data_IF_588370886607
#
_entry.id   IF_588370886607
#
_cell.length_a   1.000
_cell.length_b   1.000
_cell.length_c   1.000
_cell.angle_alpha   90.00
_cell.angle_beta   90.00
_cell.angle_gamma   90.00
#
_symmetry.space_group_name_H-M   'P 1'
#
loop_
_entity.id
_entity.type
_entity.pdbx_description
1 polymer ?
#
# COMPACT_ATOMS: atom_id res chain seq x y z
N UNK A 1 -10.22 -15.33 -14.69
CA UNK A 1 -10.27 -14.07 -14.71
C UNK A 1 -10.07 -13.34 -14.31
N UNK A 2 -9.92 -12.39 -13.67
CA UNK A 2 -9.99 -11.78 -13.20
C UNK A 2 -9.74 -10.73 -12.48
N UNK A 3 -9.61 -10.59 -11.77
CA UNK A 3 -10.00 -10.35 -10.99
C UNK A 3 -10.14 -9.30 -10.44
N UNK A 4 -9.35 -8.56 -9.05
CA UNK A 4 -9.64 -7.57 -8.79
C UNK A 4 -8.00 -6.51 -9.64
N UNK A 5 -8.47 -5.19 -9.37
CA UNK A 5 -7.57 -4.35 -9.82
C UNK A 5 -7.09 -3.20 -8.76
N UNK A 6 -6.06 -3.33 -8.49
CA UNK A 6 -5.64 -2.63 -7.25
C UNK A 6 -4.31 -1.30 -7.70
N UNK A 7 -5.18 -0.25 -7.62
CA UNK A 7 -4.28 1.44 -7.94
C UNK A 7 -3.71 1.88 -6.61
N UNK A 8 -2.46 2.51 -6.65
CA UNK A 8 -2.00 3.20 -5.85
C UNK A 8 -1.74 4.67 -6.36
N UNK A 9 -1.85 5.20 -5.18
CA UNK A 9 -1.94 7.10 -5.77
C UNK A 9 -1.35 8.15 -4.44
N UNK A 10 -0.12 8.27 -5.20
CA UNK A 10 0.31 9.32 -4.53
C UNK A 10 -0.23 10.38 -4.02
N UNK A 11 -0.13 11.11 -2.78
CA UNK A 11 -0.66 12.08 -2.55
C UNK A 11 -0.08 13.30 -3.01
N UNK A 12 -1.26 14.37 -4.10
CA UNK A 12 -0.26 15.16 -4.91
C UNK A 12 -0.49 14.92 -6.39
N UNK A 13 -0.12 13.36 -6.63
CA UNK A 13 0.16 12.99 -8.04
C UNK A 13 -1.56 12.74 -8.60
N UNK A 14 -1.25 12.79 -9.62
CA UNK A 14 -2.61 12.90 -10.84
C UNK A 14 -2.69 11.50 -11.20
N UNK A 15 -1.20 10.83 -11.50
CA UNK A 15 -1.29 9.72 -11.64
C UNK A 15 -1.52 8.44 -10.56
N UNK A 16 -2.36 7.33 -11.19
CA UNK A 16 -2.52 6.22 -10.30
C UNK A 16 -1.70 4.97 -10.79
N UNK A 17 -0.79 4.44 -9.99
CA UNK A 17 -0.06 3.30 -10.51
C UNK A 17 -0.79 1.65 -9.98
N UNK A 18 -0.87 0.99 -11.06
CA UNK A 18 -1.31 -0.31 -10.79
C UNK A 18 -0.60 -1.34 -10.70
N UNK A 19 -0.83 -2.00 -9.37
CA UNK A 19 0.17 -3.29 -8.40
C UNK A 19 -0.28 -4.36 -8.87
N UNK A 20 0.33 -4.71 -10.34
CA UNK A 20 -0.05 -6.11 -10.58
C UNK A 20 0.78 -6.63 -10.17
N UNK A 21 2.09 -6.45 -10.24
CA UNK A 21 3.25 -7.38 -9.79
C UNK A 21 3.32 -7.52 -8.19
N UNK A 22 3.91 -8.65 -8.55
CA UNK A 22 3.89 -9.52 -6.69
C UNK A 22 4.55 -8.34 -5.95
N UNK A 23 5.63 -7.88 -6.22
CA UNK A 23 6.40 -6.84 -5.27
C UNK A 23 7.01 -5.40 -5.90
N UNK A 24 6.10 -4.09 -4.97
CA UNK A 24 6.30 -3.29 -5.79
C UNK A 24 6.88 -2.61 -4.81
N UNK A 25 7.72 -1.42 -5.17
CA UNK A 25 8.78 -0.75 -4.29
C UNK A 25 7.97 0.92 -4.45
N UNK A 26 7.88 1.39 -3.22
CA UNK A 26 7.93 2.88 -3.27
C UNK A 26 8.75 3.57 -2.11
N UNK A 27 8.72 4.91 -2.33
CA UNK A 27 9.19 5.52 -1.52
C UNK A 27 8.39 5.88 -0.57
N UNK A 28 8.67 6.34 0.80
CA UNK A 28 7.99 6.71 1.90
C UNK A 28 7.21 7.87 1.25
N UNK A 29 5.62 7.98 1.98
CA UNK A 29 5.29 9.07 1.66
C UNK A 29 3.70 8.60 1.70
N UNK A 30 2.56 9.73 1.33
CA UNK A 30 1.02 9.35 1.81
C UNK A 30 0.58 8.70 0.16
N UNK A 31 -0.23 7.91 0.58
CA UNK A 31 -0.44 7.53 -0.59
C UNK A 31 -1.83 6.66 -0.21
N UNK A 32 -3.06 6.46 -0.82
CA UNK A 32 -4.21 5.68 -0.82
C UNK A 32 -3.74 4.67 -2.03
N UNK A 33 -4.97 3.78 -1.43
CA UNK A 33 -5.03 2.50 -2.27
C UNK A 33 -7.01 2.12 -2.87
N UNK A 34 -7.23 2.06 -3.89
CA UNK A 34 -8.27 1.50 -4.49
C UNK A 34 -8.30 0.40 -4.88
N UNK A 35 -9.08 -0.67 -5.04
CA UNK A 35 -9.50 -1.67 -5.73
C UNK A 35 -10.73 -1.41 -6.23
N UNK A 36 -10.71 -2.36 -7.59
CA UNK A 36 -11.93 -2.71 -8.29
C UNK A 36 -11.82 -3.74 -7.83
N UNK A 37 -13.55 -4.44 -7.77
CA UNK A 37 -13.57 -5.65 -7.51
C UNK A 37 -13.94 -6.16 -8.50
N UNK A 38 -14.88 -5.58 -9.35
CA UNK A 38 -15.93 -5.83 -10.01
C UNK A 38 -17.33 -6.53 -9.45
N UNK A 39 -17.52 -6.88 -8.39
CA UNK A 39 -18.76 -6.77 -7.69
C UNK A 39 -19.13 -5.49 -7.09
N UNK A 40 -20.74 -5.33 -6.73
CA UNK A 40 -20.73 -4.38 -6.46
C UNK A 40 -21.83 -4.44 -4.86
N UNK A 41 -21.75 -4.06 -4.45
CA UNK A 41 -22.52 -3.64 -3.13
C UNK A 41 -22.22 -5.11 -1.92
N UNK A 42 -20.75 -5.17 -2.08
CA UNK A 42 -20.46 -5.93 -1.55
C UNK A 42 -18.76 -5.83 -0.13
N UNK A 43 -19.39 -6.28 1.16
CA UNK A 43 -18.36 -6.42 1.81
C UNK A 43 -16.92 -6.60 1.66
N UNK A 44 -16.25 -5.71 1.86
CA UNK A 44 -14.49 -6.99 1.68
C UNK A 44 -14.01 -6.59 2.95
N UNK A 45 -13.41 -7.00 3.14
CA UNK A 45 -12.58 -6.97 4.82
C UNK A 45 -11.55 -7.18 4.61
N UNK A 46 -10.86 -6.22 4.88
CA UNK A 46 -9.65 -6.11 4.27
C UNK A 46 -8.40 -5.95 6.09
N UNK A 47 -7.29 -6.60 5.99
CA UNK A 47 -6.75 -6.96 6.49
C UNK A 47 -5.08 -6.16 6.17
N UNK A 48 -4.55 -5.10 7.28
CA UNK A 48 -3.34 -4.52 6.73
C UNK A 48 -2.02 -4.70 7.72
N UNK A 49 -0.79 -5.61 7.26
CA UNK A 49 0.16 -5.54 7.76
C UNK A 49 1.40 -4.64 7.60
N UNK A 50 2.09 -4.26 8.50
CA UNK A 50 3.24 -3.68 8.64
C UNK A 50 4.24 -3.97 8.91
N UNK A 51 5.56 -4.25 8.57
CA UNK A 51 6.80 -5.19 9.39
C UNK A 51 7.42 -3.87 8.93
N UNK A 52 7.91 -2.90 10.18
CA UNK A 52 8.69 -1.82 9.72
C UNK A 52 10.15 -2.41 10.08
N UNK A 53 11.24 -1.66 9.04
CA UNK A 53 12.15 -1.81 9.10
C UNK A 53 13.09 -0.38 9.93
N UNK A 54 12.32 0.10 10.10
CA UNK A 54 13.23 1.42 11.12
C UNK A 54 13.62 1.22 12.38
N UNK A 55 12.66 0.13 13.01
CA UNK A 55 12.69 0.30 14.59
C UNK A 55 13.13 -1.21 15.12
N UNK A 56 14.16 -1.33 15.91
CA UNK A 56 15.08 -2.19 16.36
C UNK A 56 14.84 -2.97 18.34
N UNK A 57 14.25 -4.25 18.07
CA UNK A 57 13.57 -4.89 16.88
C UNK A 57 12.74 -4.46 16.43
N UNK A 58 12.41 -5.43 15.07
CA UNK A 58 11.52 -4.92 14.13
C UNK A 58 10.30 -5.25 14.38
N UNK A 59 9.52 -4.18 13.95
CA UNK A 59 7.97 -4.12 14.98
C UNK A 59 6.86 -4.54 13.74
N UNK A 60 6.46 -5.95 14.10
CA UNK A 60 4.69 -5.60 13.34
C UNK A 60 3.57 -5.18 13.72
N UNK A 61 2.99 -4.72 12.63
CA UNK A 61 1.22 -4.03 13.24
C UNK A 61 0.32 -4.55 12.23
N UNK A 62 -0.90 -4.97 12.68
CA UNK A 62 -1.85 -5.46 12.18
C UNK A 62 -3.00 -4.52 11.97
N UNK A 63 -3.72 -4.13 11.26
CA UNK A 63 -5.29 -3.33 11.10
C UNK A 63 -5.98 -3.96 10.47
N UNK A 64 -7.19 -4.09 10.99
CA UNK A 64 -8.42 -4.90 10.22
C UNK A 64 -9.14 -3.75 10.12
N UNK A 65 -9.55 -4.10 8.96
CA UNK A 65 -11.26 -2.95 8.60
C UNK A 65 -12.01 -3.51 7.77
N UNK A 66 -13.60 -2.93 7.45
CA UNK A 66 -14.28 -3.90 6.30
C UNK A 66 -15.04 -2.32 5.59
N UNK A 67 -15.10 -2.27 4.32
CA UNK A 67 -15.61 -1.34 3.96
C UNK A 67 -16.48 -2.27 2.53
N UNK A 68 -17.48 -1.57 2.04
CA UNK A 68 -18.15 -1.91 0.98
C UNK A 68 -18.11 -1.46 -0.13
N UNK A 69 -17.90 -2.12 -1.42
CA UNK A 69 -17.50 -1.38 -3.17
C UNK A 69 -19.22 -1.03 -3.30
N UNK A 70 -18.81 -0.03 -4.07
CA UNK A 70 -19.66 0.88 -4.80
C UNK A 70 -20.80 0.15 -5.80
N UNK A 71 -21.72 0.97 -6.46
CA UNK A 71 -22.07 0.11 -7.56
C UNK A 71 -21.54 -0.37 -8.38
N UNK A 72 -20.11 -0.13 -9.13
CA UNK A 72 -19.61 -0.07 -9.87
C UNK A 72 -18.18 -1.15 -9.29
N UNK A 73 -18.37 -1.20 -8.13
CA UNK A 73 -17.31 -2.48 -7.89
C UNK A 73 -16.29 -1.88 -6.71
N UNK A 74 -16.25 -0.54 -6.81
CA UNK A 74 -15.01 0.12 -6.24
C UNK A 74 -14.70 0.40 -4.69
N UNK A 75 -13.92 0.01 -4.06
CA UNK A 75 -13.68 0.36 -2.66
C UNK A 75 -12.15 0.63 -2.41
N UNK A 76 -12.18 1.66 -1.52
CA UNK A 76 -11.30 2.23 -0.48
C UNK A 76 -10.50 0.83 0.15
N UNK A 77 -9.44 0.81 -0.01
CA UNK A 77 -8.48 0.09 0.48
C UNK A 77 -8.16 0.63 2.01
N UNK A 78 -7.19 1.92 1.90
CA UNK A 78 -6.89 3.20 2.74
C UNK A 78 -7.17 4.16 1.78
N UNK A 79 -7.14 5.16 2.76
CA UNK A 79 -7.62 6.58 2.32
C UNK A 79 -6.11 7.07 2.60
N UNK A 80 -5.72 8.61 2.01
CA UNK A 80 -4.38 8.51 2.02
C UNK A 80 -3.85 8.32 3.56
N UNK A 81 -3.15 7.95 3.56
CA UNK A 81 -2.42 7.20 5.14
C UNK A 81 -0.65 7.38 4.75
N UNK A 82 -0.11 7.59 5.43
CA UNK A 82 1.63 7.65 5.67
C UNK A 82 1.82 6.33 6.08
N UNK A 83 2.42 6.05 4.83
CA UNK A 83 3.10 4.56 4.62
C UNK A 83 4.85 4.96 5.05
N UNK A 84 4.97 3.92 6.12
CA UNK A 84 6.12 4.32 6.49
C UNK A 84 7.75 2.97 5.92
N UNK A 85 8.43 2.92 6.29
CA UNK A 85 9.05 1.91 5.66
C UNK A 85 9.41 0.78 5.87
N UNK A 86 9.34 -0.26 4.98
CA UNK A 86 8.67 -1.39 5.45
C UNK A 86 8.16 -2.32 4.80
N UNK A 87 7.66 -3.63 5.20
CA UNK A 87 7.21 -4.40 3.87
C UNK A 87 5.58 -4.21 4.53
N UNK A 88 4.82 -4.37 3.61
CA UNK A 88 3.40 -3.85 3.73
C UNK A 88 2.63 -5.00 2.91
N UNK A 89 1.65 -5.60 3.32
CA UNK A 89 0.52 -6.58 3.22
C UNK A 89 -0.83 -5.90 3.11
N UNK A 90 -1.54 -6.10 1.91
CA UNK A 90 -2.62 -5.57 1.95
C UNK A 90 -3.66 -7.29 1.34
N UNK A 91 -4.18 -7.44 2.40
CA UNK A 91 -5.14 -9.03 2.14
C UNK A 91 -6.45 -8.30 1.91
N UNK A 92 -7.03 -8.93 1.25
CA UNK A 92 -8.71 -8.23 1.10
C UNK A 92 -9.75 -9.78 0.89
N UNK A 93 -10.69 -9.82 1.71
CA UNK A 93 -11.25 -11.04 1.60
C UNK A 93 -13.42 -10.27 1.01
N UNK A 94 -13.37 -10.49 -0.09
CA UNK A 94 -14.79 -10.18 -0.80
C UNK A 94 -16.17 -11.37 -0.08
N UNK A 95 -16.99 -11.09 0.72
CA UNK A 95 -17.91 -11.95 1.24
C UNK A 95 -18.72 -12.06 0.37
N UNK A 96 -19.04 -12.73 -0.42
CA UNK A 96 -19.99 -13.11 -1.08
C UNK A 96 -21.55 -14.07 -0.36
N UNK A 97 -22.75 -12.94 -0.62
CA UNK A 97 -23.70 -13.73 0.79
C UNK A 97 -24.25 -15.30 0.00
N UNK A 98 -23.97 -15.67 -1.06
CA UNK A 98 -24.73 -16.32 -1.32
C UNK A 98 -24.14 -18.19 -1.73
N UNK A 99 -22.51 -17.77 -1.70
CA UNK A 99 -21.64 -18.73 -1.86
C UNK A 99 -20.97 -18.58 -0.68
N UNK A 100 -20.46 -19.02 0.39
CA UNK A 100 -19.12 -18.71 1.16
C UNK A 100 -18.28 -19.89 0.76
N UNK A 101 -18.68 -20.31 0.17
CA UNK A 101 -17.36 -21.03 -0.71
C UNK A 101 -16.84 -20.55 -1.93
N UNK A 102 -17.56 -19.19 -1.77
CA UNK A 102 -16.56 -18.37 -3.45
C UNK A 102 -16.39 -17.27 -2.74
N UNK A 103 -16.05 -17.19 -1.63
CA UNK A 103 -15.33 -15.86 -1.24
C UNK A 103 -13.75 -15.57 -2.06
N UNK A 104 -13.77 -14.39 -2.68
CA UNK A 104 -12.20 -14.51 -3.20
C UNK A 104 -11.48 -13.39 -2.57
N UNK A 105 -10.25 -14.07 -2.22
CA UNK A 105 -9.05 -12.93 -1.47
C UNK A 105 -7.92 -12.74 -2.26
N UNK A 106 -7.98 -11.44 -2.22
CA UNK A 106 -6.38 -11.39 -3.01
C UNK A 106 -5.23 -10.10 -2.19
N UNK A 107 -4.35 -10.58 -2.34
CA UNK A 107 -3.23 -10.06 -1.27
C UNK A 107 -2.12 -9.13 -2.07
N UNK A 108 -1.90 -8.01 -1.93
CA UNK A 108 -0.90 -7.34 -2.46
C UNK A 108 0.06 -6.97 -1.29
N UNK A 109 1.52 -6.93 -2.14
CA UNK A 109 2.69 -6.71 -1.46
C UNK A 109 3.31 -4.80 -1.76
N UNK A 110 3.60 -4.19 -0.73
CA UNK A 110 4.32 -2.91 -0.88
C UNK A 110 5.67 -3.11 -0.39
N UNK A 111 6.90 -2.42 -0.47
CA UNK A 111 8.10 -2.27 0.11
C UNK A 111 8.39 -0.87 0.27
N UNK A 112 8.04 -0.21 1.26
CA UNK A 112 8.52 0.88 1.19
C UNK A 112 9.40 1.39 1.59
N UNK A 113 10.44 2.24 0.94
CA UNK A 113 11.25 2.62 1.17
C UNK A 113 12.03 4.21 1.42
N UNK A 114 12.83 4.49 2.74
CA UNK A 114 12.91 5.29 2.93
C UNK A 114 13.64 6.90 2.21
N UNK A 115 13.45 7.81 2.62
CA UNK A 115 13.64 9.18 1.21
C UNK A 115 14.97 9.34 1.80
N UNK A 116 15.47 9.32 3.04
CA UNK A 116 16.41 9.86 3.70
C UNK A 116 17.41 9.87 3.60
N UNK A 117 17.55 8.40 2.90
CA UNK A 117 18.80 8.08 2.65
C UNK A 117 19.50 8.66 1.51
N UNK A 118 19.14 9.33 0.16
CA UNK A 118 19.94 10.05 -0.79
C UNK A 118 20.34 11.30 -0.18
N UNK A 119 20.20 11.65 0.98
CA UNK A 119 21.14 13.17 1.06
C UNK A 119 22.07 12.62 1.36
N UNK A 120 22.07 12.32 1.60
CA UNK A 120 22.96 12.33 1.56
C UNK A 120 23.81 12.88 2.00
N UNK A 121 24.42 12.53 1.50
CA UNK A 121 25.14 12.10 1.86
C UNK A 121 25.49 12.40 2.22
N UNK A 122 25.39 12.81 1.47
CA UNK A 122 26.48 12.34 1.75
C UNK A 122 26.42 13.40 1.58
N UNK A 123 26.47 13.36 0.95
CA UNK A 123 26.82 13.71 1.43
C UNK A 123 26.60 14.45 1.49
N UNK A 124 27.11 14.25 0.97
CA UNK A 124 27.36 14.61 1.13
C UNK A 124 27.59 14.42 1.10
N UNK A 125 27.48 14.65 0.55
CA UNK A 125 28.46 14.26 0.83
C UNK A 125 28.21 15.28 0.64
N UNK A 126 28.32 15.31 0.26
CA UNK A 126 28.72 15.97 0.44
C UNK A 126 28.86 16.19 0.29
N UNK A 127 28.96 16.73 -0.02
CA UNK A 127 29.25 17.32 0.33
C UNK A 127 29.22 17.75 0.50
N UNK A 128 28.92 17.90 0.66
CA UNK A 128 29.62 18.22 0.55
C UNK A 128 29.80 18.45 0.34
N UNK A 129 29.39 19.12 0.54
CA UNK A 129 30.00 19.77 0.81
C UNK A 129 30.09 19.75 0.92
N UNK A 130 30.18 19.66 0.72
CA UNK A 130 30.81 20.23 1.12
C UNK A 130 30.46 20.41 1.01
N UNK A 131 30.23 21.01 1.23
CA UNK A 131 30.80 21.00 1.24
C UNK A 131 30.78 21.01 1.34
N UNK A 132 30.46 21.61 1.51
CA UNK A 132 31.04 21.40 1.34
C UNK A 132 31.53 21.52 1.52
N UNK A 133 31.40 21.95 1.82
CA UNK A 133 31.72 21.62 1.31
C UNK A 133 32.01 21.35 1.77
N UNK A 134 32.06 21.83 1.81
CA UNK A 134 32.08 21.36 1.94
C UNK A 134 32.06 21.43 1.63
#
# INVERSE_FOLDING_TARGET
MSDWEFLLQKEGDQTWLPLESADVEILEGRYRIVANTYIANTEVQIRIIHDSTEETPPVRRVHKRSSRTRSQGLVSIIPFTRLNPGFWEFRCLAKLSTSSKEAKQHIVHLQVLPTEYDSSDFSQQLEPQNQELY
#
